data_IF_787704260123
#
_entry.id   IF_787704260123
#
_cell.length_a   1.000
_cell.length_b   1.000
_cell.length_c   1.000
_cell.angle_alpha   90.00
_cell.angle_beta   90.00
_cell.angle_gamma   90.00
#
_symmetry.space_group_name_H-M   'P 1'
#
loop_
_entity.id
_entity.type
_entity.pdbx_description
1 polymer ?
#
# COMPACT_ATOMS: atom_id res chain seq x y z
N UNK A 1 -9.59 16.59 32.61
CA UNK A 1 -9.53 17.21 31.27
C UNK A 1 -8.87 16.03 30.56
N UNK A 2 -9.86 16.03 29.73
CA UNK A 2 -9.52 15.69 28.13
C UNK A 2 -8.81 15.78 26.89
N UNK A 3 -7.49 15.81 26.50
CA UNK A 3 -6.97 16.42 25.31
C UNK A 3 -8.08 16.39 24.30
N UNK A 4 -7.63 17.58 23.85
CA UNK A 4 -8.49 18.63 22.39
C UNK A 4 -7.93 17.89 21.18
N UNK A 5 -7.66 16.08 21.35
CA UNK A 5 -7.39 15.52 19.93
C UNK A 5 -7.97 15.29 19.08
N UNK A 6 -9.38 15.11 19.51
CA UNK A 6 -10.54 14.38 18.26
C UNK A 6 -11.03 15.73 17.32
N UNK A 7 -10.27 16.84 17.22
CA UNK A 7 -11.22 17.81 16.07
C UNK A 7 -10.70 18.03 14.69
N UNK A 8 -9.46 17.30 14.56
CA UNK A 8 -8.62 17.25 12.87
C UNK A 8 -8.92 16.17 12.13
N UNK A 9 -9.70 15.02 12.67
CA UNK A 9 -9.62 13.63 11.74
C UNK A 9 -10.64 13.42 11.07
N UNK A 10 -11.68 14.56 11.25
CA UNK A 10 -13.19 14.89 10.76
C UNK A 10 -12.94 15.14 9.11
N UNK A 11 -12.08 15.67 8.58
CA UNK A 11 -12.17 15.86 7.03
C UNK A 11 -11.88 14.71 6.29
N UNK A 12 -11.40 13.31 6.72
CA UNK A 12 -11.22 12.08 6.47
C UNK A 12 -12.00 11.43 6.97
N UNK A 13 -13.67 11.05 5.95
CA UNK A 13 -14.17 9.93 6.83
C UNK A 13 -13.43 8.67 6.14
N UNK A 14 -13.08 7.29 6.72
CA UNK A 14 -12.37 6.53 6.53
C UNK A 14 -13.59 5.46 6.63
N UNK A 15 -14.10 4.88 5.92
CA UNK A 15 -15.01 3.85 6.35
C UNK A 15 -14.78 2.41 6.04
N UNK A 16 -14.40 1.53 7.21
CA UNK A 16 -14.27 -0.04 7.10
C UNK A 16 -15.56 -0.65 7.19
N UNK A 17 -15.74 -1.07 5.44
CA UNK A 17 -16.82 -2.17 5.70
C UNK A 17 -16.26 -3.17 5.59
N UNK A 18 -16.56 -4.56 5.99
CA UNK A 18 -16.43 -5.99 6.32
C UNK A 18 -17.89 -6.30 5.60
N UNK A 19 -17.32 -7.42 4.61
CA UNK A 19 -18.60 -7.91 4.02
C UNK A 19 -17.90 -9.50 4.00
N UNK A 20 -19.07 -10.10 3.85
CA UNK A 20 -18.65 -11.58 3.53
C UNK A 20 -18.95 -12.16 1.81
N UNK A 21 -17.82 -13.08 1.79
CA UNK A 21 -18.18 -12.95 0.06
C UNK A 21 -19.11 -14.02 -0.32
N UNK A 22 -19.93 -13.81 -0.90
CA UNK A 22 -21.10 -15.10 -1.23
C UNK A 22 -20.61 -15.74 -1.86
N UNK A 23 -19.69 -16.13 -3.00
CA UNK A 23 -19.08 -17.01 -3.73
C UNK A 23 -18.01 -17.42 -3.25
N UNK A 24 -18.06 -17.88 -2.03
CA UNK A 24 -17.27 -18.95 -1.26
C UNK A 24 -18.09 -19.53 0.10
N UNK A 25 -19.24 -19.28 0.14
CA UNK A 25 -20.18 -20.36 1.07
C UNK A 25 -20.67 -21.52 0.68
N UNK A 26 -20.33 -22.34 -0.23
CA UNK A 26 -20.57 -23.56 -0.85
C UNK A 26 -19.44 -24.41 0.02
N UNK A 27 -19.40 -25.00 1.41
CA UNK A 27 -18.49 -26.43 1.44
C UNK A 27 -17.05 -25.95 1.72
N UNK A 28 -17.00 -25.37 3.08
CA UNK A 28 -16.47 -25.53 3.70
C UNK A 28 -16.13 -24.29 5.17
N UNK A 29 -16.76 -24.38 5.85
CA UNK A 29 -16.71 -24.08 7.33
C UNK A 29 -15.57 -23.58 8.17
N UNK A 30 -14.89 -22.87 7.81
CA UNK A 30 -13.36 -22.70 8.64
C UNK A 30 -12.59 -21.65 7.87
N UNK A 31 -12.89 -20.97 6.74
CA UNK A 31 -12.46 -19.38 6.96
C UNK A 31 -13.06 -18.97 6.12
N UNK A 32 -13.78 -17.67 6.41
CA UNK A 32 -14.54 -17.05 6.39
C UNK A 32 -13.22 -15.80 5.66
N UNK A 33 -13.79 -15.69 4.17
CA UNK A 33 -12.60 -14.69 3.71
C UNK A 33 -13.93 -13.11 3.51
N UNK A 34 -13.23 -12.61 5.19
CA UNK A 34 -14.05 -11.04 4.85
C UNK A 34 -13.39 -10.31 4.02
N UNK A 35 -13.58 -10.10 3.11
CA UNK A 35 -13.43 -8.31 1.75
C UNK A 35 -13.77 -6.93 3.35
N UNK A 36 -12.62 -7.18 3.06
CA UNK A 36 -12.93 -5.31 3.69
C UNK A 36 -12.22 -4.39 2.76
N UNK A 37 -13.64 -3.94 2.90
CA UNK A 37 -13.16 -2.12 2.44
C UNK A 37 -12.64 -1.06 2.78
N UNK A 38 -11.84 -0.72 2.50
CA UNK A 38 -11.93 1.15 3.10
C UNK A 38 -12.04 2.51 2.13
N UNK A 39 -12.91 2.61 2.33
CA UNK A 39 -13.80 4.18 1.77
C UNK A 39 -12.96 5.34 1.89
N UNK A 40 -13.44 6.06 0.62
CA UNK A 40 -12.95 7.37 0.65
C UNK A 40 -13.62 7.91 -0.12
N UNK A 41 -13.92 9.26 -0.54
CA UNK A 41 -14.85 10.09 -1.37
C UNK A 41 -14.38 9.49 -2.98
N UNK A 42 -12.98 9.20 -3.59
CA UNK A 42 -12.80 9.15 -5.32
C UNK A 42 -12.45 7.66 -5.27
N UNK A 43 -11.73 7.44 -4.12
CA UNK A 43 -11.24 5.52 -4.26
C UNK A 43 -11.73 5.06 -3.37
N UNK A 44 -11.83 3.64 -3.60
CA UNK A 44 -11.71 2.34 -2.31
C UNK A 44 -10.69 1.76 -2.52
N UNK A 45 -10.23 0.94 -1.06
CA UNK A 45 -9.39 -0.38 -1.47
C UNK A 45 -10.51 -1.40 -1.03
N UNK A 46 -10.08 -2.70 -1.52
CA UNK A 46 -10.46 -4.04 -1.25
C UNK A 46 -9.51 -5.13 -0.95
N UNK A 47 -9.00 -5.60 -0.25
CA UNK A 47 -8.42 -7.14 -0.01
C UNK A 47 -7.79 -7.65 -1.29
N UNK A 48 -6.43 -8.04 -1.67
CA UNK A 48 -5.88 -8.77 -2.94
C UNK A 48 -7.07 -9.88 -2.95
N UNK A 49 -7.02 -10.25 -3.75
CA UNK A 49 -7.47 -11.89 -4.17
C UNK A 49 -6.93 -12.13 -5.45
N UNK A 50 -7.07 -14.02 -5.48
CA UNK A 50 -6.10 -14.63 -6.45
C UNK A 50 -7.09 -13.86 -8.26
N UNK A 51 -7.97 -13.62 -7.93
CA UNK A 51 -8.81 -12.82 -9.63
C UNK A 51 -7.92 -11.40 -9.82
N UNK A 52 -7.12 -10.84 -8.60
CA UNK A 52 -6.31 -9.62 -9.34
C UNK A 52 -4.90 -9.75 -9.98
N UNK A 53 -4.82 -11.32 -10.15
CA UNK A 53 -3.56 -12.05 -10.44
C UNK A 53 -3.17 -11.34 -11.69
N UNK A 54 -4.15 -10.93 -12.38
CA UNK A 54 -3.87 -10.78 -14.00
C UNK A 54 -3.04 -9.10 -14.02
N UNK A 55 -3.90 -8.39 -12.88
CA UNK A 55 -4.09 -7.24 -13.51
C UNK A 55 -2.51 -7.05 -12.70
N UNK A 56 -2.46 -7.44 -11.25
CA UNK A 56 -1.01 -7.21 -11.06
C UNK A 56 0.32 -7.29 -11.76
N UNK A 57 0.43 -8.69 -12.45
CA UNK A 57 1.46 -8.95 -13.45
C UNK A 57 1.64 -8.48 -14.68
N UNK A 58 0.34 -7.71 -14.92
CA UNK A 58 0.34 -6.46 -16.21
C UNK A 58 0.92 -5.43 -15.68
N UNK A 59 0.28 -4.75 -14.38
CA UNK A 59 1.06 -3.46 -13.66
C UNK A 59 2.65 -3.32 -13.32
N UNK A 60 3.10 -4.71 -13.01
CA UNK A 60 4.15 -4.86 -12.44
C UNK A 60 5.49 -4.97 -13.29
N UNK A 61 5.24 -5.59 -14.76
CA UNK A 61 5.53 -5.52 -16.00
C UNK A 61 5.71 -4.29 -16.59
N UNK A 62 4.67 -3.55 -16.66
CA UNK A 62 4.83 -2.12 -16.94
C UNK A 62 6.41 -0.98 -16.78
N UNK A 63 6.75 -0.66 -17.67
CA UNK A 63 8.13 0.16 -17.69
C UNK A 63 8.08 1.10 -16.79
N UNK A 64 6.77 2.26 -16.21
CA UNK A 64 6.77 3.04 -15.79
C UNK A 64 6.25 2.64 -14.34
N UNK A 65 5.79 1.52 -14.56
CA UNK A 65 6.01 0.95 -13.04
C UNK A 65 7.22 0.38 -12.27
N UNK A 66 7.81 -0.52 -13.36
CA UNK A 66 9.26 -1.17 -12.86
C UNK A 66 10.05 -0.47 -12.43
N UNK A 67 10.27 0.82 -13.44
CA UNK A 67 11.81 1.49 -13.07
C UNK A 67 11.56 2.36 -11.87
N UNK A 68 10.49 2.38 -11.32
CA UNK A 68 10.49 2.74 -10.10
C UNK A 68 10.47 1.61 -8.60
N UNK A 69 10.59 0.49 -8.84
CA UNK A 69 10.84 -0.57 -8.11
C UNK A 69 12.49 -0.80 -7.98
N UNK A 70 12.73 -0.95 -6.31
CA UNK A 70 14.16 -1.31 -6.03
C UNK A 70 14.06 -3.11 -6.78
N UNK A 71 13.14 -3.69 -6.35
CA UNK A 71 13.29 -5.05 -7.15
C UNK A 71 13.16 -4.98 -8.85
N UNK A 72 13.26 -5.03 -9.86
CA UNK A 72 12.49 -4.88 -11.26
C UNK A 72 13.00 -6.23 -12.00
N UNK A 73 12.81 -7.63 -11.13
CA UNK A 73 12.91 -8.42 -11.93
C UNK A 73 11.23 -8.61 -12.89
N UNK A 74 11.31 -9.63 -13.69
CA UNK A 74 9.84 -9.76 -14.43
C UNK A 74 8.81 -10.59 -13.66
N UNK A 75 7.49 -9.98 -13.40
CA UNK A 75 6.70 -10.31 -12.76
C UNK A 75 5.77 -11.42 -13.24
N UNK A 76 5.73 -12.86 -13.17
CA UNK A 76 4.83 -13.44 -13.61
C UNK A 76 3.67 -14.42 -12.78
N UNK A 77 2.63 -14.78 -12.91
CA UNK A 77 1.61 -15.42 -12.48
C UNK A 77 1.89 -16.34 -10.95
N UNK A 78 2.66 -17.24 -11.80
CA UNK A 78 3.23 -18.35 -10.63
C UNK A 78 3.62 -17.25 -9.43
N UNK A 79 5.18 -16.58 -9.73
CA UNK A 79 5.67 -15.63 -8.37
C UNK A 79 4.81 -14.84 -7.31
N UNK A 80 3.46 -14.53 -8.12
CA UNK A 80 2.65 -13.47 -7.81
C UNK A 80 2.12 -14.79 -6.98
N UNK A 81 1.14 -15.72 -7.36
CA UNK A 81 0.79 -16.42 -7.03
C UNK A 81 1.10 -17.20 -5.57
N UNK A 82 2.37 -17.47 -5.48
CA UNK A 82 3.69 -18.39 -4.44
C UNK A 82 3.91 -16.80 -3.78
N UNK A 83 3.29 -15.79 -4.06
CA UNK A 83 3.80 -14.81 -2.48
C UNK A 83 2.21 -14.99 -1.89
N UNK A 84 1.43 -14.48 -2.76
CA UNK A 84 0.15 -14.49 -2.44
C UNK A 84 -0.35 -15.87 -1.05
N UNK A 85 -0.14 -16.88 -2.03
CA UNK A 85 0.23 -18.25 -0.57
C UNK A 85 1.05 -17.84 0.50
N UNK A 86 2.23 -17.96 0.59
CA UNK A 86 3.49 -17.75 1.21
C UNK A 86 3.45 -16.41 2.24
N UNK A 87 2.79 -15.02 1.47
CA UNK A 87 3.12 -13.63 2.47
C UNK A 87 1.76 -13.37 2.55
N UNK A 88 1.10 -13.39 2.24
CA UNK A 88 -0.01 -12.97 2.47
C UNK A 88 -0.98 -13.46 3.13
N UNK A 89 -2.11 -14.46 2.50
CA UNK A 89 -2.08 -15.82 3.56
C UNK A 89 -1.74 -16.17 4.87
N UNK A 90 -0.36 -16.25 5.19
CA UNK A 90 0.06 -15.98 5.87
C UNK A 90 0.09 -14.72 7.27
N UNK A 91 -0.62 -13.47 6.67
CA UNK A 91 -0.36 -12.10 7.21
C UNK A 91 0.82 -11.35 7.52
N UNK A 92 2.04 -11.70 6.56
CA UNK A 92 3.15 -11.36 7.11
C UNK A 92 2.83 -9.81 5.90
N UNK A 93 2.21 -10.27 4.78
CA UNK A 93 1.35 -9.07 4.00
C UNK A 93 0.33 -8.82 3.79
N UNK A 94 0.12 -7.38 3.98
CA UNK A 94 -1.39 -6.81 3.98
C UNK A 94 -1.44 -6.00 2.35
N UNK A 95 -2.45 -6.63 1.68
CA UNK A 95 -2.13 -5.82 0.33
C UNK A 95 -3.61 -5.66 -0.34
N UNK A 96 -3.99 -4.56 -0.49
CA UNK A 96 -5.11 -3.80 -1.03
C UNK A 96 -5.32 -3.47 -2.41
N UNK A 97 -6.15 -3.97 -3.64
CA UNK A 97 -6.22 -3.35 -4.77
C UNK A 97 -6.82 -1.82 -4.71
N UNK A 98 -6.75 -0.62 -5.25
CA UNK A 98 -7.37 0.54 -5.36
C UNK A 98 -7.37 0.42 -6.87
N UNK A 99 -9.49 0.94 -6.13
CA UNK A 99 -10.27 1.12 -7.32
C UNK A 99 -10.74 3.03 -7.28
N UNK A 100 -10.88 3.53 -8.72
CA UNK A 100 -11.18 4.60 -8.97
C UNK A 100 -12.76 4.21 -8.66
N UNK A 101 -13.40 5.11 -8.19
CA UNK A 101 -14.42 5.32 -7.54
C UNK A 101 -15.88 5.34 -8.85
N UNK A 102 -15.81 6.33 -9.48
CA UNK A 102 -16.78 6.72 -10.37
C UNK A 102 -16.38 5.77 -11.40
N UNK A 103 -15.58 5.13 -12.05
CA UNK A 103 -15.53 4.22 -13.65
C UNK A 103 -15.61 3.32 -13.01
N UNK A 104 -15.31 2.70 -11.23
CA UNK A 104 -15.57 1.29 -10.72
C UNK A 104 -14.50 0.47 -11.48
N UNK A 105 -13.06 1.09 -11.27
CA UNK A 105 -12.44 0.38 -12.20
C UNK A 105 -10.75 0.47 -11.20
N UNK A 106 -9.98 -0.98 -11.24
CA UNK A 106 -8.69 -1.14 -10.64
C UNK A 106 -7.63 -0.46 -11.51
N UNK A 107 -6.71 0.19 -10.24
CA UNK A 107 -5.93 1.23 -10.86
C UNK A 107 -4.66 0.87 -10.44
N UNK A 108 -4.40 0.08 -9.68
CA UNK A 108 -3.15 0.24 -8.72
C UNK A 108 -3.49 -1.06 -7.61
N UNK A 109 -2.28 -0.90 -7.10
CA UNK A 109 -1.91 -1.48 -5.38
C UNK A 109 -1.44 -0.74 -3.95
N UNK A 110 -1.88 -0.94 -3.01
CA UNK A 110 -0.71 -0.48 -2.13
C UNK A 110 -0.83 -1.62 -0.99
N UNK A 111 0.07 -1.47 -0.04
CA UNK A 111 0.45 -2.46 0.99
C UNK A 111 1.85 -2.42 2.05
N UNK A 112 1.60 -2.89 3.14
CA UNK A 112 2.24 -3.01 4.05
C UNK A 112 3.19 -4.90 4.17
N UNK A 113 4.02 -4.30 4.35
CA UNK A 113 4.95 -5.44 4.12
C UNK A 113 5.98 -5.73 5.52
N UNK A 114 6.73 -6.81 5.86
CA UNK A 114 7.58 -7.03 7.01
C UNK A 114 6.93 -6.16 8.32
N UNK A 115 5.58 -7.04 8.36
CA UNK A 115 4.51 -6.51 9.49
C UNK A 115 5.44 -7.45 10.83
N UNK A 116 6.07 -6.06 11.74
CA UNK A 116 6.77 -6.60 13.06
C UNK A 116 5.80 -5.80 14.29
N UNK A 117 4.78 -7.03 14.53
CA UNK A 117 4.08 -6.29 16.44
C UNK A 117 4.66 -5.91 17.02
N UNK A 118 6.15 -6.52 16.86
CA UNK A 118 6.31 -6.31 18.38
C UNK A 118 7.33 -4.85 18.97
N UNK A 119 7.74 -5.04 17.71
CA UNK A 119 7.86 -3.24 17.54
C UNK A 119 7.39 -2.56 16.81
N UNK A 120 5.76 -2.35 15.76
CA UNK A 120 4.97 -1.89 16.01
C UNK A 120 5.41 -1.67 14.77
N UNK A 121 5.53 -1.60 13.55
CA UNK A 121 6.37 -1.21 12.42
C UNK A 121 6.34 -2.02 11.53
N UNK A 122 5.83 -1.01 9.84
CA UNK A 122 5.76 -1.94 8.65
C UNK A 122 6.44 -1.40 7.89
N UNK A 123 6.58 -2.02 6.59
CA UNK A 123 7.46 -1.09 5.46
C UNK A 123 5.95 -1.21 4.11
N UNK A 124 6.03 -0.10 3.96
CA UNK A 124 4.98 0.09 2.99
C UNK A 124 5.45 0.25 1.46
N UNK A 125 4.58 0.05 0.66
CA UNK A 125 4.69 0.54 -0.19
C UNK A 125 3.55 0.86 -1.25
N UNK A 126 2.99 0.87 -2.55
CA UNK A 126 1.88 1.73 -3.33
C UNK A 126 2.38 1.61 -4.92
N UNK A 127 1.85 1.53 -5.96
CA UNK A 127 1.90 1.64 -7.49
C UNK A 127 0.83 1.76 -7.81
N UNK A 128 0.48 3.03 -8.87
CA UNK A 128 -0.85 3.15 -9.61
C UNK A 128 -0.29 2.33 -10.81
N UNK A 129 -1.13 1.12 -11.50
CA UNK A 129 -0.81 0.52 -12.74
C UNK A 129 -1.62 1.25 -13.90
N UNK A 130 -2.23 1.85 -13.93
CA UNK A 130 -2.86 2.42 -15.17
C UNK A 130 -2.34 3.94 -15.00
N UNK A 131 -1.98 4.19 -16.42
CA UNK A 131 -0.93 5.44 -16.73
C UNK A 131 -1.85 6.53 -17.05
N UNK A 132 -3.42 6.56 -17.19
CA UNK A 132 -4.10 7.25 -17.67
C UNK A 132 -4.42 7.81 -15.73
N UNK A 133 -4.22 7.76 -14.66
CA UNK A 133 -4.52 7.82 -13.70
C UNK A 133 -3.68 8.27 -12.77
N UNK A 134 -2.40 8.58 -13.04
CA UNK A 134 -1.15 9.24 -12.89
C UNK A 134 -1.42 10.25 -12.38
N UNK A 135 -0.89 10.72 -11.89
CA UNK A 135 -0.81 12.49 -10.79
C UNK A 135 -2.08 13.24 -10.87
N UNK A 136 -3.03 12.45 -10.57
CA UNK A 136 -4.43 12.64 -9.97
C UNK A 136 -4.87 12.26 -8.52
N UNK A 137 -3.78 12.51 -7.64
CA UNK A 137 -4.29 12.52 -6.23
C UNK A 137 -4.34 10.89 -6.03
N UNK A 138 -4.51 10.26 -6.67
CA UNK A 138 -5.19 8.97 -6.07
C UNK A 138 -3.91 8.65 -5.19
N UNK A 139 -2.85 8.37 -5.43
CA UNK A 139 -1.27 7.75 -4.85
C UNK A 139 -1.53 8.21 -3.74
N UNK A 140 -1.87 9.49 -3.57
CA UNK A 140 -1.73 10.41 -2.10
C UNK A 140 -3.05 9.90 -0.88
N UNK A 141 -3.64 9.60 -1.61
CA UNK A 141 -5.40 9.28 -0.91
C UNK A 141 -4.97 8.04 -0.30
N UNK A 142 -4.73 6.89 -1.08
CA UNK A 142 -4.64 5.51 -1.06
C UNK A 142 -3.48 5.78 0.30
N UNK A 143 -2.34 6.17 -0.32
CA UNK A 143 -1.09 6.48 1.27
C UNK A 143 -2.17 6.96 2.67
N UNK A 144 -2.95 7.75 2.42
CA UNK A 144 -3.25 8.33 4.03
C UNK A 144 -4.65 7.06 4.26
N UNK A 145 -5.01 6.56 3.62
CA UNK A 145 -6.15 5.15 3.58
C UNK A 145 -5.11 4.53 4.48
N UNK A 146 -4.06 3.65 3.82
CA UNK A 146 -3.38 2.94 4.92
C UNK A 146 -2.68 3.16 5.84
N UNK A 147 -2.18 4.16 5.85
CA UNK A 147 -1.42 4.91 6.88
C UNK A 147 -2.78 4.82 8.12
N UNK A 148 -3.98 5.43 8.25
CA UNK A 148 -4.77 5.39 8.86
C UNK A 148 -5.30 4.01 9.45
N UNK A 149 -5.38 2.86 8.29
CA UNK A 149 -5.77 1.66 9.18
C UNK A 149 -4.54 1.22 9.32
N UNK A 150 -2.99 0.82 8.98
CA UNK A 150 -2.10 0.50 10.19
C UNK A 150 -1.91 1.26 11.28
N UNK A 151 -2.29 2.55 11.86
CA UNK A 151 -2.22 2.73 13.07
C UNK A 151 -3.40 2.71 14.06
N UNK A 152 -4.61 2.80 13.45
CA UNK A 152 -5.94 2.29 13.95
C UNK A 152 -6.50 1.15 14.27
N UNK A 153 -6.46 -0.02 12.77
CA UNK A 153 -6.43 -0.93 12.31
C UNK A 153 -5.52 -2.07 13.20
N UNK A 154 -3.95 -1.95 12.78
CA UNK A 154 -3.19 -3.05 13.42
C UNK A 154 -2.38 -2.55 14.54
N UNK A 155 -2.70 -1.23 14.86
CA UNK A 155 -2.49 -0.59 16.56
C UNK A 155 -0.07 -0.44 16.07
N UNK A 156 0.02 -0.31 14.88
CA UNK A 156 1.48 -0.02 14.88
C UNK A 156 1.49 1.53 15.40
N UNK A 157 3.63 1.43 15.24
CA UNK A 157 3.59 3.01 15.54
C UNK A 157 4.77 3.78 14.31
N UNK A 158 5.01 2.73 13.91
CA UNK A 158 5.80 3.68 12.76
C UNK A 158 5.41 2.95 11.22
N UNK A 159 5.48 3.53 9.99
CA UNK A 159 5.37 3.25 8.78
C UNK A 159 6.04 3.75 8.05
N UNK A 160 7.22 2.82 7.83
CA UNK A 160 8.67 3.32 6.80
C UNK A 160 8.32 3.00 5.16
N UNK A 161 9.35 3.29 4.48
CA UNK A 161 9.60 2.92 3.10
C UNK A 161 10.66 3.04 2.46
N UNK A 162 10.87 2.61 1.62
CA UNK A 162 12.68 3.12 0.66
C UNK A 162 11.79 3.34 -0.68
N UNK A 163 13.03 4.30 -1.02
CA UNK A 163 12.71 4.77 -2.54
C UNK A 163 14.08 4.97 -3.11
N UNK A 164 13.56 4.82 -4.73
CA UNK A 164 15.01 5.36 -5.58
C UNK A 164 14.95 6.78 -5.39
N UNK A 165 16.16 7.52 -5.58
CA UNK A 165 16.57 9.09 -5.26
C UNK A 165 15.99 9.47 -7.15
N UNK A 166 15.87 8.81 -7.78
CA UNK A 166 15.38 9.02 -8.72
C UNK A 166 13.82 9.64 -8.89
N UNK A 167 12.73 8.55 -8.15
CA UNK A 167 11.55 8.93 -8.10
C UNK A 167 11.11 10.04 -7.52
N UNK A 168 11.07 11.54 -8.15
CA UNK A 168 10.80 12.65 -7.24
C UNK A 168 9.92 12.78 -7.38
N UNK A 169 8.60 12.08 -7.95
CA UNK A 169 7.11 12.34 -7.72
C UNK A 169 6.61 11.69 -6.18
N UNK A 170 7.20 10.10 -6.09
CA UNK A 170 6.79 9.56 -5.01
C UNK A 170 7.41 10.48 -3.73
N UNK A 171 8.70 10.69 -3.62
CA UNK A 171 9.14 11.12 -2.63
C UNK A 171 8.78 12.79 -2.37
N UNK A 172 7.53 13.55 -3.40
CA UNK A 172 7.31 14.80 -2.99
C UNK A 172 5.49 13.78 -2.23
N UNK A 173 5.22 13.13 -3.20
CA UNK A 173 4.04 12.55 -2.50
C UNK A 173 3.92 12.29 -1.32
N UNK A 174 4.63 11.47 -0.94
CA UNK A 174 5.13 10.77 0.77
C UNK A 174 5.73 12.16 1.42
N UNK A 175 6.06 13.13 1.36
CA UNK A 175 6.06 14.47 2.02
C UNK A 175 4.85 14.90 2.30
N UNK A 176 3.89 15.03 1.41
CA UNK A 176 2.47 15.44 1.39
C UNK A 176 1.30 14.27 1.97
N UNK A 177 2.43 13.44 2.58
CA UNK A 177 1.21 12.36 3.53
C UNK A 177 2.02 12.68 4.79
N UNK A 178 3.03 13.45 5.36
CA UNK A 178 3.54 13.07 6.22
C UNK A 178 4.91 12.28 6.84
N UNK A 179 5.68 11.88 5.66
CA UNK A 179 6.39 11.27 5.68
C UNK A 179 7.54 12.13 5.98
N UNK A 180 8.46 11.52 7.14
CA UNK A 180 9.95 12.70 6.69
C UNK A 180 10.91 12.10 6.67
N UNK A 181 11.91 12.36 5.48
CA UNK A 181 13.31 11.71 5.49
C UNK A 181 13.89 11.38 6.80
N UNK A 182 14.52 9.96 6.87
CA UNK A 182 15.36 9.60 8.23
C UNK A 182 16.83 9.21 7.38
N UNK A 183 16.75 9.21 6.49
CA UNK A 183 17.93 8.90 5.93
C UNK A 183 17.97 8.58 4.66
N UNK A 184 19.81 8.55 3.90
CA UNK A 184 19.63 8.13 2.57
C UNK A 184 20.96 7.49 2.50
N UNK A 185 20.65 6.09 1.54
CA UNK A 185 21.78 5.09 1.74
C UNK A 185 22.44 5.37 0.36
N UNK A 186 23.60 5.27 0.58
CA UNK A 186 24.83 5.17 -0.75
C UNK A 186 24.43 4.64 -1.25
N UNK A 187 24.48 4.08 -2.71
CA UNK A 187 24.98 3.04 -3.74
C UNK A 187 23.81 1.48 -3.10
N UNK A 188 22.85 1.81 -2.33
CA UNK A 188 22.51 0.93 -1.39
C UNK A 188 22.16 -0.73 -2.54
N UNK A 189 21.69 0.00 -3.66
CA UNK A 189 21.33 -1.33 -4.44
C UNK A 189 22.19 -1.36 -5.67
N UNK A 190 22.03 -2.46 -6.20
CA UNK A 190 22.63 -2.35 -7.78
C UNK A 190 21.18 -2.92 -9.22
N UNK A 191 21.22 -1.81 -9.76
CA UNK A 191 19.76 -2.32 -10.84
C UNK A 191 20.72 -2.31 -12.24
N UNK A 192 20.71 -3.08 -12.92
CA UNK A 192 21.57 -3.64 -14.35
C UNK A 192 22.77 -3.53 -14.17
N UNK A 193 23.29 -3.72 -12.83
CA UNK A 193 24.86 -3.51 -12.60
C UNK A 193 25.17 -1.84 -12.22
N UNK A 194 23.93 -1.20 -12.01
CA UNK A 194 24.83 0.39 -11.85
C UNK A 194 24.06 0.53 -10.71
N UNK A 195 24.64 1.18 -9.39
CA UNK A 195 24.63 1.68 -8.35
C UNK A 195 23.70 2.55 -8.10
N UNK A 196 22.33 2.13 -6.99
CA UNK A 196 21.73 3.85 -6.96
C UNK A 196 21.57 3.83 -5.18
N UNK A 197 21.35 5.07 -5.26
CA UNK A 197 21.14 5.65 -3.56
C UNK A 197 19.33 5.60 -3.26
N UNK A 198 19.46 4.96 -2.20
CA UNK A 198 18.09 4.78 -1.57
C UNK A 198 17.70 5.62 -0.18
N UNK A 199 16.62 6.64 -0.46
CA UNK A 199 15.61 7.25 0.58
C UNK A 199 15.26 6.20 1.19
N UNK A 200 15.19 6.42 2.29
CA UNK A 200 14.59 5.90 3.69
C UNK A 200 13.60 7.31 4.33
N UNK A 201 12.74 6.80 4.04
CA UNK A 201 11.54 7.33 5.05
C UNK A 201 10.21 6.90 5.74
N UNK A 202 9.69 8.21 6.84
CA UNK A 202 9.26 7.59 7.86
C UNK A 202 8.08 8.30 8.52
N UNK A 203 6.86 7.71 8.63
CA UNK A 203 5.98 8.32 9.41
C UNK A 203 5.30 7.97 10.90
N UNK A 204 5.29 8.47 12.12
CA UNK A 204 5.20 7.88 13.43
C UNK A 204 3.29 8.31 13.13
N UNK A 205 3.16 7.05 14.36
CA UNK A 205 1.40 7.33 14.66
C UNK A 205 1.49 8.82 15.32
N UNK A 206 1.82 9.56 16.10
CA UNK A 206 1.57 10.43 16.55
C UNK A 206 2.19 11.74 15.71
N UNK A 207 2.63 11.41 14.56
CA UNK A 207 2.64 13.02 13.92
C UNK A 207 1.44 13.40 13.57
N UNK A 208 1.36 14.71 13.44
CA UNK A 208 0.41 15.64 13.33
C UNK A 208 0.15 15.21 11.79
N UNK A 209 -0.69 15.35 11.17
CA UNK A 209 -1.26 15.53 9.47
C UNK A 209 -1.07 16.59 9.44
N UNK A 210 -0.14 16.44 7.90
CA UNK A 210 0.10 17.35 6.82
C UNK A 210 -0.85 18.12 6.30
#
# INVERSE_FOLDING_TARGET
>A
MLPVFISYILSFQVKYIYKASDKYINNNIKTGIYIMRIDSQSIFLTNITYDDTADIVRWRNQKFVQENFIYQKNFTPEIHNKRMQTMVESGQVIQFIIWERKANKKIGSVYLRDIDYQNKKAEFGIFIGEKDYLGKGYGKIATRLIISYAFEKLNLNKIFLRLLTHNKRAFKCYLDCGFIQEGLFKQDVFIKNQPYDVVFMAILSNTPPA
#
